data_IF_217499879477
#
_entry.id   IF_217499879477
#
_cell.length_a   1.000
_cell.length_b   1.000
_cell.length_c   1.000
_cell.angle_alpha   90.00
_cell.angle_beta   90.00
_cell.angle_gamma   90.00
#
_symmetry.space_group_name_H-M   'P 1'
#
loop_
_entity.id
_entity.type
_entity.pdbx_description
1 polymer ?
#
# COMPACT_ATOMS: atom_id res chain seq x y z
N UNK A 1 7.87 17.09 -43.93
CA UNK A 1 6.35 17.10 -43.26
C UNK A 1 5.86 17.99 -41.88
N UNK A 2 5.54 19.18 -42.49
CA UNK A 2 5.67 20.28 -41.59
C UNK A 2 4.20 19.69 -40.78
N UNK A 3 4.16 18.94 -39.03
CA UNK A 3 3.04 18.84 -38.13
C UNK A 3 2.69 19.95 -38.11
N UNK A 4 1.12 20.24 -38.42
CA UNK A 4 0.58 21.63 -37.99
C UNK A 4 -0.42 21.56 -36.42
N UNK A 5 0.75 21.59 -35.25
CA UNK A 5 0.19 21.61 -33.80
C UNK A 5 -0.64 22.37 -33.97
N UNK A 6 -2.09 21.72 -33.25
CA UNK A 6 -3.10 22.04 -33.43
C UNK A 6 -3.45 22.44 -31.50
N UNK A 7 -3.45 24.51 -31.06
CA UNK A 7 -3.34 24.68 -29.72
C UNK A 7 -4.75 23.79 -29.54
N UNK A 8 -4.55 22.95 -28.50
CA UNK A 8 -5.81 22.75 -27.68
C UNK A 8 -6.40 23.49 -26.92
N UNK A 9 -8.02 23.39 -26.43
CA UNK A 9 -8.66 24.27 -25.91
C UNK A 9 -8.19 24.02 -23.89
N UNK A 10 -8.38 25.24 -23.05
CA UNK A 10 -8.09 25.18 -21.87
C UNK A 10 -9.10 24.09 -21.09
N UNK A 11 -10.14 23.47 -21.54
CA UNK A 11 -10.80 22.25 -20.91
C UNK A 11 -10.24 21.26 -21.40
N UNK A 12 -10.17 20.90 -22.58
CA UNK A 12 -9.61 19.64 -23.02
C UNK A 12 -8.12 19.25 -22.28
N UNK A 13 -7.06 20.68 -22.07
CA UNK A 13 -5.77 20.39 -21.16
C UNK A 13 -6.44 19.99 -20.07
N UNK A 14 -7.31 20.58 -19.41
CA UNK A 14 -7.81 20.31 -17.42
C UNK A 14 -8.17 19.14 -17.68
N UNK A 15 -8.96 18.13 -18.46
CA UNK A 15 -9.34 17.08 -19.02
C UNK A 15 -8.30 15.88 -18.86
N UNK A 16 -7.36 16.61 -19.67
CA UNK A 16 -5.93 15.81 -19.86
C UNK A 16 -5.16 15.36 -18.64
N UNK A 17 -4.95 17.00 -17.75
CA UNK A 17 -4.36 16.70 -16.80
C UNK A 17 -5.34 16.11 -15.76
N UNK A 18 -6.74 16.11 -15.40
CA UNK A 18 -7.20 15.33 -14.58
C UNK A 18 -7.09 13.55 -14.84
N UNK A 19 -7.20 13.23 -16.05
CA UNK A 19 -7.08 11.74 -16.42
C UNK A 19 -5.19 11.04 -16.45
N UNK A 20 -4.81 12.27 -16.37
CA UNK A 20 -3.20 11.74 -15.93
C UNK A 20 -2.94 11.84 -14.43
N UNK A 21 -3.73 12.86 -13.84
CA UNK A 21 -3.50 12.53 -12.41
C UNK A 21 -4.36 11.07 -12.13
N UNK A 22 -5.35 10.77 -12.58
CA UNK A 22 -6.11 9.30 -12.21
C UNK A 22 -5.03 8.48 -12.28
N UNK A 23 -4.35 8.53 -13.74
CA UNK A 23 -3.60 7.29 -14.15
C UNK A 23 -2.12 7.21 -13.30
N UNK A 24 -1.85 8.37 -12.86
CA UNK A 24 -0.93 8.22 -11.58
C UNK A 24 -1.31 7.75 -10.58
N UNK A 25 -2.16 7.83 -10.11
CA UNK A 25 -3.04 7.43 -8.64
C UNK A 25 -2.69 5.95 -8.65
N UNK A 26 -3.31 5.53 -9.85
CA UNK A 26 -3.37 4.09 -10.16
C UNK A 26 -1.86 3.64 -10.08
N UNK A 27 -1.01 4.09 -10.59
CA UNK A 27 -0.04 3.35 -10.76
C UNK A 27 1.18 3.39 -9.81
N UNK A 28 0.82 4.63 -9.01
CA UNK A 28 1.53 4.48 -7.33
C UNK A 28 0.47 3.42 -6.77
N UNK A 29 -0.63 3.27 -6.71
CA UNK A 29 -1.48 2.58 -5.76
C UNK A 29 -0.87 0.81 -6.28
N UNK A 30 -0.25 0.20 -7.84
CA UNK A 30 -0.08 -0.98 -7.82
C UNK A 30 1.19 -0.82 -7.33
N UNK A 31 1.76 0.11 -7.59
CA UNK A 31 3.47 -0.01 -7.34
C UNK A 31 3.50 -0.44 -5.28
N UNK A 32 2.36 0.23 -4.37
CA UNK A 32 2.43 0.27 -3.39
C UNK A 32 1.72 -1.01 -2.52
N UNK A 33 0.58 -1.45 -3.61
CA UNK A 33 0.34 -2.96 -3.36
C UNK A 33 1.34 -4.04 -3.70
N UNK A 34 2.10 -4.29 -4.86
CA UNK A 34 3.23 -4.59 -4.95
C UNK A 34 3.85 -4.91 -3.64
N UNK A 35 4.70 -3.40 -3.35
CA UNK A 35 5.48 -3.35 -2.29
C UNK A 35 4.63 -2.20 -0.98
N UNK A 36 4.09 -3.42 -0.30
CA UNK A 36 3.65 -3.28 1.01
C UNK A 36 4.27 -2.36 2.41
N UNK A 37 5.50 -2.89 2.27
CA UNK A 37 6.79 -1.96 3.06
C UNK A 37 7.11 -1.06 2.98
N UNK A 38 6.85 -0.65 1.45
CA UNK A 38 7.47 0.55 1.07
C UNK A 38 6.14 1.38 0.85
N UNK A 39 5.01 1.36 1.41
CA UNK A 39 3.96 2.12 1.76
C UNK A 39 3.95 2.54 3.03
N UNK A 40 4.16 1.82 3.91
CA UNK A 40 4.35 1.77 5.32
C UNK A 40 5.58 3.20 5.65
N UNK A 41 6.69 3.01 4.61
CA UNK A 41 7.84 3.77 5.27
C UNK A 41 7.48 4.59 4.73
N UNK A 42 6.84 5.36 3.10
CA UNK A 42 7.42 6.55 2.72
C UNK A 42 5.60 7.23 2.53
N UNK A 43 4.66 6.54 2.85
CA UNK A 43 2.94 6.83 3.41
C UNK A 43 3.05 6.82 4.63
N UNK A 44 3.02 6.30 5.55
CA UNK A 44 3.01 6.01 6.89
C UNK A 44 4.14 6.94 7.59
N UNK A 45 5.19 7.16 7.09
CA UNK A 45 6.35 7.40 8.14
C UNK A 45 7.25 6.90 8.96
N UNK A 46 6.35 5.20 9.08
CA UNK A 46 6.95 4.19 9.91
C UNK A 46 8.00 3.68 9.59
N UNK A 47 9.12 3.78 10.45
CA UNK A 47 10.53 3.22 9.95
C UNK A 47 10.29 1.53 10.58
N UNK A 48 10.82 0.58 9.51
CA UNK A 48 10.60 -0.58 9.68
C UNK A 48 11.96 -0.89 9.48
N UNK A 49 12.45 -2.04 10.81
CA UNK A 49 13.32 -3.10 10.41
C UNK A 49 13.60 -3.94 9.35
N UNK A 50 14.32 -4.28 8.41
CA UNK A 50 14.30 -5.43 7.57
C UNK A 50 13.50 -6.58 7.84
N UNK A 51 14.02 -7.30 8.59
CA UNK A 51 13.01 -8.69 9.08
C UNK A 51 11.81 -8.26 9.36
N UNK A 52 10.99 -7.27 9.72
CA UNK A 52 9.40 -6.54 9.52
C UNK A 52 9.13 -6.60 7.74
N UNK A 53 10.02 -5.99 7.20
CA UNK A 53 9.68 -5.72 5.37
C UNK A 53 9.49 -6.77 5.14
N UNK A 54 10.13 -7.71 5.37
CA UNK A 54 10.38 -9.35 4.72
C UNK A 54 8.99 -9.87 5.46
N UNK A 55 8.66 -10.05 6.53
CA UNK A 55 7.56 -10.43 6.85
C UNK A 55 6.14 -9.77 6.18
N UNK A 56 6.13 -8.23 6.19
CA UNK A 56 5.00 -7.56 5.75
C UNK A 56 4.89 -8.19 4.47
N UNK A 57 6.36 -8.22 3.75
CA UNK A 57 5.67 -8.89 1.77
C UNK A 57 5.09 -10.34 1.88
N UNK A 58 5.84 -10.79 2.95
CA UNK A 58 5.30 -12.41 2.94
C UNK A 58 3.85 -12.09 3.17
N UNK A 59 3.16 -11.62 4.08
CA UNK A 59 1.81 -11.50 4.55
C UNK A 59 0.77 -11.25 3.47
N UNK A 60 1.20 -9.74 2.85
CA UNK A 60 0.20 -9.62 1.96
C UNK A 60 0.42 -10.69 -0.01
N UNK A 61 1.55 -11.51 0.00
CA UNK A 61 2.29 -12.41 -0.87
C UNK A 61 1.09 -13.59 -1.11
N UNK A 62 0.99 -13.97 0.07
CA UNK A 62 0.05 -15.34 0.17
C UNK A 62 -0.99 -14.91 1.38
N UNK A 63 -1.70 -15.50 0.95
CA UNK A 63 -3.62 -15.58 1.38
C UNK A 63 -3.52 -16.43 3.06
N UNK A 64 -2.57 -16.94 3.23
CA UNK A 64 -2.13 -17.70 4.63
C UNK A 64 -0.98 -17.75 5.14
N UNK A 65 -0.60 -17.09 6.23
CA UNK A 65 0.91 -16.87 6.76
C UNK A 65 0.46 -17.51 8.13
N UNK A 66 1.90 -18.07 8.72
CA UNK A 66 1.85 -18.20 9.77
C UNK A 66 3.07 -17.71 10.59
N UNK A 67 3.03 -16.94 10.95
CA UNK A 67 4.43 -16.42 11.70
C UNK A 67 4.71 -16.59 13.34
N UNK A 68 5.80 -17.81 13.13
CA UNK A 68 6.29 -18.27 14.67
C UNK A 68 7.24 -17.20 15.16
N UNK A 69 7.14 -17.12 16.29
CA UNK A 69 8.18 -15.96 17.20
C UNK A 69 8.52 -16.26 18.28
N UNK A 70 9.73 -15.58 18.85
CA UNK A 70 10.08 -15.54 20.22
C UNK A 70 9.60 -14.27 20.75
N UNK A 71 9.85 -14.13 22.69
CA UNK A 71 8.94 -13.33 22.96
C UNK A 71 9.77 -11.82 22.84
N UNK A 72 9.29 -10.55 22.53
CA UNK A 72 9.67 -9.83 22.29
C UNK A 72 10.11 -9.13 21.14
N UNK A 73 9.86 -10.11 20.12
CA UNK A 73 9.71 -9.73 18.75
C UNK A 73 8.98 -8.53 17.81
N UNK A 74 8.45 -7.67 18.81
CA UNK A 74 7.47 -6.84 17.97
C UNK A 74 6.58 -7.49 17.29
N UNK A 75 5.93 -8.96 17.16
CA UNK A 75 4.99 -9.14 16.70
C UNK A 75 3.93 -8.77 16.69
N UNK A 76 3.01 -7.84 17.68
CA UNK A 76 1.58 -7.57 17.61
C UNK A 76 1.69 -5.81 16.67
N UNK A 77 2.91 -5.85 16.56
CA UNK A 77 3.05 -4.03 16.01
C UNK A 77 3.30 -3.93 14.76
N UNK A 78 3.92 -5.25 14.37
CA UNK A 78 3.74 -5.62 12.97
C UNK A 78 2.87 -6.00 12.40
N UNK A 79 1.62 -6.76 13.01
CA UNK A 79 0.46 -7.16 12.63
C UNK A 79 -0.95 -6.02 12.52
N UNK A 80 -0.37 -5.01 13.57
CA UNK A 80 -1.25 -3.82 13.51
C UNK A 80 -1.02 -3.01 12.40
N UNK A 81 0.68 -2.53 12.09
CA UNK A 81 0.92 -1.73 10.96
C UNK A 81 0.12 -1.93 9.77
N UNK A 82 0.39 -3.55 9.32
CA UNK A 82 0.43 -4.64 8.31
C UNK A 82 -1.65 -4.40 8.26
N UNK A 83 -2.34 -4.43 9.05
CA UNK A 83 -3.45 -4.14 9.37
C UNK A 83 -3.78 -3.14 8.54
N UNK A 84 -3.50 -2.19 8.94
CA UNK A 84 -3.17 -0.23 8.68
C UNK A 84 -4.04 0.16 7.24
N UNK A 85 -1.92 -0.38 7.01
CA UNK A 85 -1.66 -0.48 5.42
C UNK A 85 -2.72 -1.54 4.47
N UNK A 86 -3.46 -2.17 4.80
CA UNK A 86 -4.25 -3.51 4.46
C UNK A 86 -5.62 -2.58 3.89
N UNK A 87 -5.97 -1.84 5.00
CA UNK A 87 -7.60 -0.93 4.75
C UNK A 87 -7.27 0.25 4.09
N UNK A 88 -6.12 0.51 3.92
CA UNK A 88 -5.30 1.70 3.26
C UNK A 88 -5.78 1.39 1.61
N UNK A 89 -4.72 0.58 1.14
CA UNK A 89 -4.51 0.03 -0.25
C UNK A 89 -5.84 -0.92 -0.87
N UNK A 90 -6.39 -1.04 0.56
CA UNK A 90 -7.90 -2.59 -0.80
C UNK A 90 -8.86 -1.80 0.77
N UNK A 91 -9.55 -1.06 -0.05
CA UNK A 91 -10.77 -0.76 0.26
C UNK A 91 -11.97 -1.67 0.69
N UNK A 92 -12.61 -1.47 1.51
CA UNK A 92 -13.72 -3.00 2.07
C UNK A 92 -13.21 -3.74 2.89
N UNK A 93 -12.14 -4.14 2.66
CA UNK A 93 -11.17 -4.97 3.47
C UNK A 93 -11.71 -5.22 4.80
N UNK A 94 -12.12 -6.70 5.70
CA UNK A 94 -12.88 -6.38 6.64
C UNK A 94 -11.41 -6.92 7.79
N UNK A 95 -11.20 -6.45 8.76
CA UNK A 95 -9.83 -7.10 9.46
C UNK A 95 -10.77 -7.45 10.63
N UNK A 96 -10.65 -9.31 11.31
CA UNK A 96 -10.76 -9.56 12.30
C UNK A 96 -9.70 -10.46 13.27
N UNK A 97 -10.11 -9.33 14.20
CA UNK A 97 -8.89 -9.80 15.24
C UNK A 97 -9.39 -11.23 16.38
N UNK A 98 -8.26 -11.93 15.91
CA UNK A 98 -8.66 -13.35 17.54
C UNK A 98 -7.66 -12.89 18.53
N UNK A 99 -8.33 -13.38 19.52
CA UNK A 99 -7.08 -14.35 20.83
C UNK A 99 -7.92 -14.77 21.76
N UNK A 100 -6.74 -15.78 21.92
CA UNK A 100 -7.36 -17.16 22.94
C UNK A 100 -7.94 -16.37 24.54
N UNK A 101 -7.15 -15.63 24.61
CA UNK A 101 -7.44 -15.15 26.03
C UNK A 101 -8.17 -13.76 25.86
N UNK A 102 -9.25 -13.67 26.57
CA UNK A 102 -10.01 -12.55 26.65
C UNK A 102 -8.78 -11.68 28.02
N UNK A 103 -9.02 -10.61 27.79
CA UNK A 103 -7.54 -9.54 28.31
C UNK A 103 -7.81 -9.46 29.76
#
# INVERSE_FOLDING_TARGET
>A
MITKTKKLRQEEINKNKKSAFEEGIIEWTKFYRANPHRFIIDYLGLPLFIFQMVIIYMFDKFNYNMLTCSRGTGKSYITSVYSCCRCILYPHTKIIIGASTKG
#
